data_IF_282250615044
#
_entry.id   IF_282250615044
#
_cell.length_a   1.000
_cell.length_b   1.000
_cell.length_c   1.000
_cell.angle_alpha   90.00
_cell.angle_beta   90.00
_cell.angle_gamma   90.00
#
_symmetry.space_group_name_H-M   'P 1'
#
loop_
_entity.id
_entity.type
_entity.pdbx_description
1 polymer ?
#
# COMPACT_ATOMS: atom_id res chain seq x y z
N UNK A 1 -19.40 -16.61 36.33
CA UNK A 1 -19.18 -15.23 36.14
C UNK A 1 -17.80 -14.51 35.40
N UNK A 2 -17.14 -14.77 35.79
CA UNK A 2 -15.95 -13.55 35.48
C UNK A 2 -15.27 -14.26 33.67
N UNK A 3 -15.84 -15.34 33.61
CA UNK A 3 -15.68 -16.66 32.44
C UNK A 3 -16.21 -15.59 31.08
N UNK A 4 -17.66 -15.27 31.85
CA UNK A 4 -18.67 -14.27 30.35
C UNK A 4 -18.14 -13.30 30.08
N UNK A 5 -17.01 -12.52 30.92
CA UNK A 5 -16.54 -10.83 30.62
C UNK A 5 -15.45 -11.44 29.34
N UNK A 6 -14.77 -12.21 30.29
CA UNK A 6 -13.75 -12.80 29.07
C UNK A 6 -14.25 -12.58 27.91
N UNK A 7 -14.96 -14.18 27.71
CA UNK A 7 -15.70 -14.26 26.24
C UNK A 7 -16.20 -13.14 25.69
N UNK A 8 -16.49 -12.46 26.15
CA UNK A 8 -17.36 -10.89 25.41
C UNK A 8 -15.84 -10.02 25.30
N UNK A 9 -15.18 -9.52 25.83
CA UNK A 9 -13.75 -8.87 25.51
C UNK A 9 -13.24 -9.80 24.42
N UNK A 10 -12.92 -11.11 24.32
CA UNK A 10 -12.40 -11.67 22.83
C UNK A 10 -13.19 -11.48 21.89
N UNK A 11 -14.72 -11.68 21.79
CA UNK A 11 -15.06 -11.10 20.66
C UNK A 11 -15.16 -9.64 19.93
N UNK A 12 -15.01 -8.55 20.92
CA UNK A 12 -14.76 -7.61 20.78
C UNK A 12 -13.92 -7.07 19.98
N UNK A 13 -12.30 -7.77 20.69
CA UNK A 13 -11.10 -7.93 19.99
C UNK A 13 -11.36 -8.02 18.73
N UNK A 14 -11.86 -9.39 18.24
CA UNK A 14 -12.28 -9.77 16.85
C UNK A 14 -12.72 -9.22 16.58
N UNK A 15 -14.11 -8.72 16.62
CA UNK A 15 -15.38 -7.77 15.75
C UNK A 15 -14.72 -6.40 15.47
N UNK A 16 -13.35 -5.94 15.46
CA UNK A 16 -12.46 -5.10 15.09
C UNK A 16 -11.46 -5.12 14.01
N UNK A 17 -11.00 -6.16 14.07
CA UNK A 17 -10.23 -6.68 13.10
C UNK A 17 -10.47 -6.01 11.95
N UNK A 18 -9.74 -5.35 11.66
CA UNK A 18 -9.66 -4.01 9.78
C UNK A 18 -9.66 -5.13 9.09
N UNK A 19 -10.13 -4.89 8.14
CA UNK A 19 -10.48 -5.73 6.81
C UNK A 19 -9.70 -4.86 5.52
N UNK A 20 -8.99 -5.56 4.31
CA UNK A 20 -8.72 -4.39 3.59
C UNK A 20 -9.33 -5.09 1.96
N UNK A 21 -10.10 -4.47 1.02
CA UNK A 21 -10.67 -5.18 -0.50
C UNK A 21 -9.31 -5.38 -0.99
N UNK A 22 -9.46 -6.54 -1.85
CA UNK A 22 -8.48 -6.81 -2.30
C UNK A 22 -8.90 -6.66 -3.98
N UNK A 23 -7.35 -6.11 -4.98
CA UNK A 23 -7.58 -6.12 -6.33
C UNK A 23 -6.67 -6.33 -7.20
N UNK A 24 -6.63 -6.30 -8.36
CA UNK A 24 -5.03 -6.89 -8.86
C UNK A 24 -4.78 -5.28 -9.96
N UNK A 25 -3.57 -5.06 -9.72
CA UNK A 25 -2.92 -4.03 -10.83
C UNK A 25 -1.94 -4.78 -11.82
N UNK A 26 -1.54 -4.20 -12.30
CA UNK A 26 -0.43 -3.83 -13.08
C UNK A 26 0.80 -2.81 -13.30
N UNK A 27 2.06 -3.12 -13.38
CA UNK A 27 3.32 -2.11 -12.84
C UNK A 27 3.71 -2.07 -14.44
N UNK A 28 3.59 -1.35 -15.02
CA UNK A 28 4.20 -1.16 -16.54
C UNK A 28 5.62 -0.64 -17.02
N UNK A 29 6.49 -0.74 -17.53
CA UNK A 29 7.73 -0.70 -17.70
C UNK A 29 8.34 -1.29 -18.70
N UNK A 30 9.74 -0.23 -19.29
CA UNK A 30 10.65 -0.93 -20.14
C UNK A 30 9.68 -2.17 -21.46
N UNK A 31 8.28 -1.92 -21.84
CA UNK A 31 7.76 -2.79 -22.73
C UNK A 31 6.98 -3.82 -21.82
N UNK A 32 7.25 -4.03 -20.57
CA UNK A 32 6.34 -4.91 -19.77
C UNK A 32 5.41 -4.70 -19.12
N UNK A 33 4.74 -5.49 -18.90
CA UNK A 33 3.32 -5.39 -17.57
C UNK A 33 3.67 -6.20 -16.93
N UNK A 34 3.52 -5.85 -15.42
CA UNK A 34 3.99 -6.97 -14.19
C UNK A 34 2.43 -6.83 -13.38
N UNK A 35 2.12 -8.20 -13.32
CA UNK A 35 0.81 -8.39 -12.34
C UNK A 35 1.03 -8.03 -10.49
N UNK A 36 0.43 -7.86 -10.12
CA UNK A 36 0.46 -7.69 -8.85
C UNK A 36 -1.17 -8.16 -7.90
N UNK A 37 -1.20 -8.93 -7.35
CA UNK A 37 -2.46 -8.68 -6.41
C UNK A 37 -2.42 -8.20 -5.00
N UNK A 38 -2.95 -6.96 -4.99
CA UNK A 38 -2.91 -6.09 -3.53
C UNK A 38 -3.76 -6.18 -3.15
N UNK A 39 -3.88 -5.67 -1.71
CA UNK A 39 -4.79 -4.84 -1.20
C UNK A 39 -5.13 -3.41 -1.16
N UNK A 40 -6.08 -3.36 -0.91
CA UNK A 40 -6.08 -1.84 -1.00
C UNK A 40 -6.55 -0.56 0.16
N UNK A 41 -5.83 0.22 0.20
CA UNK A 41 -5.91 0.82 1.44
C UNK A 41 -6.72 2.48 0.88
N UNK A 42 -7.64 2.51 0.92
CA UNK A 42 -8.43 3.87 0.53
C UNK A 42 -9.13 4.15 1.34
N UNK A 43 -9.53 4.19 3.10
CA UNK A 43 -9.51 5.15 4.08
C UNK A 43 -8.83 5.32 4.88
N UNK A 44 -8.87 6.27 5.87
CA UNK A 44 -7.96 6.44 6.74
C UNK A 44 -7.56 5.81 8.13
N UNK A 45 -8.37 5.04 8.19
CA UNK A 45 -8.22 3.46 9.32
C UNK A 45 -7.04 2.98 8.37
N UNK A 46 -7.48 2.67 6.70
CA UNK A 46 -7.24 1.68 6.07
C UNK A 46 -5.41 2.14 5.97
N UNK A 47 -5.08 3.62 5.86
CA UNK A 47 -4.10 4.38 5.41
C UNK A 47 -3.11 4.06 6.59
N UNK A 48 -3.28 4.23 8.17
CA UNK A 48 -2.94 4.05 9.12
C UNK A 48 -2.08 3.04 9.33
N UNK A 49 -2.93 1.94 9.12
CA UNK A 49 -2.91 0.53 9.85
C UNK A 49 -1.40 0.26 8.25
N UNK A 50 -1.74 0.40 7.37
CA UNK A 50 -1.13 -0.52 5.98
C UNK A 50 -0.92 -2.20 6.64
N UNK A 51 0.32 -2.26 6.32
CA UNK A 51 1.00 -3.43 6.22
C UNK A 51 1.65 -3.81 7.78
N UNK A 52 1.43 -3.23 9.01
CA UNK A 52 1.18 -3.50 10.05
C UNK A 52 0.78 -4.79 10.37
N UNK A 53 2.49 -5.50 10.93
CA UNK A 53 1.88 -7.09 12.10
C UNK A 53 2.18 -7.89 10.99
N UNK A 54 2.64 -7.61 9.75
CA UNK A 54 2.12 -8.50 8.34
C UNK A 54 4.32 -8.89 8.79
N UNK A 55 3.73 -10.49 9.04
CA UNK A 55 5.21 -11.43 8.85
C UNK A 55 6.36 -11.51 7.40
N UNK A 56 5.13 -11.71 6.76
CA UNK A 56 5.46 -11.95 5.42
C UNK A 56 4.46 -11.17 4.06
N UNK A 57 5.12 -10.90 3.20
CA UNK A 57 3.99 -10.69 1.93
C UNK A 57 4.63 -11.49 0.84
N UNK A 58 4.38 -12.22 -0.34
CA UNK A 58 4.47 -13.11 -1.36
C UNK A 58 5.09 -12.28 -2.21
N UNK A 59 5.72 -12.70 -2.96
CA UNK A 59 6.41 -11.88 -4.11
C UNK A 59 5.78 -10.71 -5.01
N UNK A 60 4.58 -11.51 -5.33
CA UNK A 60 4.09 -10.27 -6.43
C UNK A 60 2.44 -9.85 -5.62
N UNK A 61 2.37 -9.84 -4.89
CA UNK A 61 1.36 -8.84 -3.58
C UNK A 61 2.22 -7.95 -3.13
N UNK A 62 1.32 -6.83 -2.69
CA UNK A 62 1.49 -5.56 -2.22
C UNK A 62 0.02 -4.80 -1.47
N UNK A 63 0.50 -3.72 -1.30
CA UNK A 63 -0.36 -2.55 -0.70
C UNK A 63 -0.88 -1.55 -1.27
N UNK A 64 -1.87 -1.19 -2.57
CA UNK A 64 -1.91 0.12 -2.93
C UNK A 64 -2.39 1.25 -1.65
N UNK A 65 -2.06 2.23 -1.67
CA UNK A 65 -2.74 3.14 -0.79
C UNK A 65 -3.38 4.52 -2.19
N UNK A 66 -4.57 4.51 -1.97
CA UNK A 66 -4.99 5.71 -2.42
C UNK A 66 -6.02 6.86 -1.62
N UNK A 67 -5.73 7.52 -2.18
CA UNK A 67 -6.14 9.02 -1.78
C UNK A 67 -6.83 10.34 -2.81
N UNK A 68 -8.00 10.91 -1.43
CA UNK A 68 -8.80 11.41 -2.49
C UNK A 68 -8.38 12.43 -3.16
N UNK A 69 -7.52 13.05 -2.67
CA UNK A 69 -7.11 14.50 -3.31
C UNK A 69 -5.41 14.63 -3.00
N UNK A 70 -4.36 14.92 -3.99
CA UNK A 70 -3.16 14.83 -3.85
C UNK A 70 -2.54 15.11 -2.56
N UNK A 71 -1.45 14.93 -2.12
CA UNK A 71 -0.92 14.47 -0.70
C UNK A 71 0.58 14.86 -0.89
N UNK A 72 1.76 15.20 -0.05
CA UNK A 72 3.37 15.49 0.17
C UNK A 72 3.93 14.80 1.68
N UNK A 73 2.43 13.80 2.41
CA UNK A 73 3.07 13.34 3.13
C UNK A 73 3.84 11.70 3.23
N UNK A 74 3.86 11.91 4.30
CA UNK A 74 5.12 10.54 4.39
C UNK A 74 4.47 9.33 4.93
N UNK A 75 5.37 8.33 4.60
CA UNK A 75 5.03 6.84 5.46
C UNK A 75 6.10 6.76 6.36
N UNK A 76 5.51 6.18 7.22
CA UNK A 76 6.79 5.50 8.52
C UNK A 76 6.54 3.77 8.86
N UNK A 77 7.45 3.12 9.22
CA UNK A 77 7.22 1.79 9.40
C UNK A 77 7.35 1.25 10.45
N UNK A 78 6.54 1.91 11.21
CA UNK A 78 6.14 1.58 12.93
C UNK A 78 5.42 0.28 13.06
N UNK A 79 5.96 -0.82 13.49
CA UNK A 79 5.15 -2.03 13.53
C UNK A 79 4.82 -2.64 12.26
N UNK A 80 5.72 -2.12 11.20
CA UNK A 80 5.96 -2.93 10.20
C UNK A 80 7.39 -4.43 10.29
N UNK A 81 6.69 -5.04 9.80
CA UNK A 81 8.12 -6.15 10.37
C UNK A 81 9.28 -6.36 9.18
N UNK A 82 8.79 -6.44 7.72
CA UNK A 82 9.29 -6.91 7.03
C UNK A 82 9.99 -5.46 6.08
N UNK A 83 10.68 -5.56 5.49
CA UNK A 83 11.17 -4.85 4.22
C UNK A 83 10.40 -4.35 3.62
N UNK A 84 10.26 -3.28 3.10
CA UNK A 84 9.42 -2.66 1.98
C UNK A 84 10.10 -1.77 0.86
N UNK A 85 9.48 -2.12 -0.79
CA UNK A 85 9.77 -0.73 -1.15
C UNK A 85 8.49 -0.19 -1.68
N UNK A 86 8.74 1.48 -1.19
CA UNK A 86 7.39 2.01 -2.25
C UNK A 86 7.32 3.16 -3.07
N UNK A 87 6.41 2.77 -3.79
CA UNK A 87 6.24 4.06 -5.38
C UNK A 87 4.96 4.82 -5.09
N UNK A 88 5.84 6.31 -4.94
CA UNK A 88 4.71 6.98 -4.87
C UNK A 88 4.21 7.49 -6.76
N UNK A 89 3.18 7.62 -6.71
CA UNK A 89 2.62 8.10 -8.07
C UNK A 89 1.63 8.81 -8.15
N UNK A 90 1.45 9.74 -9.66
CA UNK A 90 0.73 10.58 -9.09
C UNK A 90 -0.83 10.13 -9.84
N UNK A 91 -1.56 11.30 -10.19
CA UNK A 91 -2.93 10.94 -10.08
C UNK A 91 -3.10 10.03 -12.08
N UNK A 92 -1.98 10.11 -12.74
CA UNK A 92 -2.05 9.13 -13.94
C UNK A 92 -1.52 8.00 -13.46
N UNK A 93 -1.05 7.81 -12.30
CA UNK A 93 -0.28 6.52 -11.99
C UNK A 93 1.45 6.30 -12.32
N UNK A 94 1.45 7.35 -13.38
CA UNK A 94 2.89 7.46 -13.12
C UNK A 94 3.85 7.09 -12.18
N UNK A 95 4.34 6.65 -11.97
CA UNK A 95 5.47 6.59 -10.18
C UNK A 95 6.76 7.93 -10.46
N UNK A 96 6.75 8.74 -9.63
CA UNK A 96 7.67 9.66 -9.59
C UNK A 96 8.75 9.48 -8.72
N UNK A 97 8.55 8.65 -7.60
CA UNK A 97 9.89 8.72 -6.29
C UNK A 97 9.69 6.82 -6.27
N UNK A 98 10.49 6.34 -5.79
CA UNK A 98 10.49 4.70 -5.48
C UNK A 98 11.54 4.92 -4.42
N UNK A 99 11.28 4.74 -3.08
CA UNK A 99 12.17 4.29 -1.74
C UNK A 99 11.97 3.64 -0.86
N UNK A 100 12.85 2.89 -0.76
CA UNK A 100 13.54 1.83 0.34
C UNK A 100 13.12 1.80 1.89
N UNK A 101 12.68 1.11 2.29
CA UNK A 101 11.73 1.68 3.56
C UNK A 101 12.38 0.18 4.73
N UNK A 102 13.02 0.87 5.53
CA UNK A 102 13.13 -0.45 6.93
C UNK A 102 12.41 -0.51 7.64
N UNK A 103 12.24 -2.03 8.16
CA UNK A 103 11.48 -2.42 9.50
C UNK A 103 11.74 -1.13 10.71
N UNK A 104 10.55 -1.03 11.64
CA UNK A 104 10.85 -0.20 12.60
C UNK A 104 9.70 -0.47 13.67
N UNK A 105 10.33 -1.60 14.76
CA UNK A 105 9.63 -1.73 15.93
C UNK A 105 9.19 -0.73 16.87
N UNK A 106 10.24 0.09 17.48
CA UNK A 106 9.81 0.97 18.55
C UNK A 106 10.36 2.28 18.09
N UNK A 107 8.98 3.56 18.68
CA UNK A 107 9.48 4.85 18.07
C UNK A 107 10.94 5.36 18.62
N UNK A 108 11.65 6.20 18.55
CA UNK A 108 11.61 6.95 17.50
C UNK A 108 11.02 6.02 15.89
N UNK A 109 10.35 5.94 14.90
CA UNK A 109 10.21 5.56 13.56
C UNK A 109 10.62 6.69 12.48
N UNK A 110 11.35 6.47 11.76
CA UNK A 110 11.88 7.62 10.59
C UNK A 110 10.69 7.63 9.88
N UNK A 111 10.30 8.78 9.12
CA UNK A 111 9.45 9.17 8.38
C UNK A 111 9.62 9.24 6.88
N UNK A 112 9.57 8.24 5.95
CA UNK A 112 9.66 8.61 4.98
C UNK A 112 8.84 9.42 3.75
N UNK A 113 9.69 10.72 3.54
CA UNK A 113 8.73 11.70 2.64
C UNK A 113 9.59 11.58 0.79
N UNK A 114 8.46 11.47 0.22
CA UNK A 114 9.20 11.18 -1.35
C UNK A 114 9.51 12.91 -2.21
N UNK A 115 8.92 13.52 -1.14
CA UNK A 115 9.77 14.76 -1.73
C UNK A 115 8.78 15.79 -2.88
N UNK A 116 7.62 14.86 -3.55
CA UNK A 116 6.83 15.41 -4.25
C UNK A 116 5.72 15.04 -3.95
N UNK A 117 4.82 16.09 -4.83
CA UNK A 117 2.96 15.32 -4.89
C UNK A 117 2.90 14.34 -5.13
N UNK A 118 2.07 13.25 -4.68
CA UNK A 118 1.61 12.42 -5.53
C UNK A 118 -0.28 11.94 -4.93
N UNK A 119 -0.69 10.59 -5.18
CA UNK A 119 -1.73 10.71 -5.13
C UNK A 119 -1.81 9.47 -4.76
N UNK A 120 -1.12 8.79 -5.01
CA UNK A 120 -1.13 6.97 -4.80
C UNK A 120 0.34 6.44 -4.00
N UNK A 121 0.03 5.48 -3.68
CA UNK A 121 1.53 4.65 -2.95
C UNK A 121 1.22 3.12 -3.36
N UNK A 122 2.51 2.37 -3.90
CA UNK A 122 2.29 1.35 -3.70
C UNK A 122 3.37 0.58 -2.94
N UNK A 123 3.45 -0.46 -1.91
CA UNK A 123 4.39 -0.96 -1.14
C UNK A 123 4.38 -2.23 -1.58
N UNK A 124 5.77 -2.79 -1.65
CA UNK A 124 5.90 -4.36 -2.38
C UNK A 124 7.43 -4.56 -1.82
N UNK A 125 7.46 -5.89 -1.65
CA UNK A 125 8.94 -6.19 -1.18
C UNK A 125 9.91 -5.38 -1.54
N UNK A 126 10.74 -4.87 -0.48
CA UNK A 126 11.98 -4.25 -0.85
C UNK A 126 12.74 -5.06 -2.01
N UNK A 127 12.85 -3.87 -3.25
CA UNK A 127 13.77 -4.80 -4.30
C UNK A 127 12.77 -5.21 -5.23
N UNK A 128 11.34 -5.08 -5.49
CA UNK A 128 10.92 -5.79 -6.20
C UNK A 128 10.53 -4.66 -7.49
N UNK A 129 10.65 -3.94 -7.80
CA UNK A 129 10.74 -3.05 -8.76
C UNK A 129 12.17 -3.14 -9.32
N UNK A 130 13.30 -3.21 -8.79
CA UNK A 130 14.46 -3.43 -9.22
C UNK A 130 14.86 -4.18 -10.03
N UNK A 131 14.29 -5.47 -9.90
CA UNK A 131 14.47 -6.62 -9.92
C UNK A 131 13.40 -6.72 -11.39
N UNK A 132 12.65 -6.30 -11.35
CA UNK A 132 12.04 -6.05 -12.54
C UNK A 132 12.52 -4.81 -13.70
N UNK A 133 13.31 -4.08 -13.31
CA UNK A 133 13.99 -3.38 -14.11
C UNK A 133 12.93 -1.88 -14.21
N UNK A 134 12.02 -2.01 -13.33
CA UNK A 134 11.24 -0.76 -13.36
C UNK A 134 11.53 0.77 -12.21
N UNK A 135 11.24 1.47 -12.79
CA UNK A 135 12.20 2.67 -11.80
C UNK A 135 11.12 3.77 -12.29
N UNK A 136 11.04 5.11 -11.81
CA UNK A 136 10.51 6.40 -11.90
C UNK A 136 10.52 6.13 -13.15
N UNK A 137 8.87 6.83 -13.62
CA UNK A 137 8.29 7.00 -15.33
C UNK A 137 7.73 5.84 -15.55
N UNK A 138 7.47 4.64 -14.96
CA UNK A 138 6.95 3.88 -14.89
C UNK A 138 5.40 3.68 -14.43
N UNK A 139 4.43 2.98 -14.55
CA UNK A 139 3.41 3.26 -14.34
C UNK A 139 2.65 2.48 -14.01
N UNK A 140 1.61 2.52 -13.19
CA UNK A 140 0.42 1.96 -11.75
C UNK A 140 -0.71 1.89 -13.12
N UNK A 141 -1.45 0.29 -13.10
CA UNK A 141 -3.15 0.83 -13.62
C UNK A 141 -3.53 -0.15 -13.23
N UNK A 142 -5.24 -0.07 -13.50
CA UNK A 142 -5.47 -1.54 -13.00
C UNK A 142 -6.53 -1.46 -14.24
N UNK A 143 -7.06 -2.88 -14.46
CA UNK A 143 -8.25 -3.51 -15.40
C UNK A 143 -9.34 -2.79 -15.00
N UNK A 144 -10.00 -1.82 -15.91
CA UNK A 144 -11.36 -1.63 -15.74
C UNK A 144 -12.48 -1.80 -14.69
N UNK A 145 -12.64 -3.21 -14.94
CA UNK A 145 -12.84 -4.52 -14.54
C UNK A 145 -13.11 -4.93 -12.72
N UNK A 146 -11.77 -4.63 -12.52
CA UNK A 146 -11.37 -5.12 -11.62
C UNK A 146 -10.72 -4.34 -10.58
N UNK A 147 -10.74 -2.92 -11.01
CA UNK A 147 -10.44 -1.76 -9.84
C UNK A 147 -10.91 -1.41 -8.99
N UNK A 148 -10.37 -0.99 -7.69
CA UNK A 148 -11.03 -0.57 -6.65
C UNK A 148 -12.01 0.53 -6.94
N UNK A 149 -13.12 0.70 -5.98
CA UNK A 149 -14.24 1.20 -6.33
C UNK A 149 -14.05 2.76 -5.72
N UNK A 150 -14.32 3.70 -6.13
CA UNK A 150 -14.45 5.50 -5.40
C UNK A 150 -13.61 6.22 -6.49
N UNK A 151 -13.53 7.60 -5.24
CA UNK A 151 -13.45 8.81 -6.46
C UNK A 151 -11.20 8.31 -6.40
N UNK A 152 -10.68 7.73 -5.66
CA UNK A 152 -9.35 7.83 -6.62
C UNK A 152 -9.32 6.43 -7.02
N UNK A 153 -9.52 5.36 -7.33
CA UNK A 153 -9.25 4.71 -7.98
C UNK A 153 -10.40 4.78 -9.50
N UNK A 154 -11.17 5.70 -9.63
CA UNK A 154 -11.29 6.27 -11.18
C UNK A 154 -10.38 7.04 -11.47
N UNK A 155 -9.84 7.66 -10.61
CA UNK A 155 -8.33 8.85 -11.21
C UNK A 155 -7.25 7.67 -11.62
N UNK A 156 -7.01 6.65 -11.51
CA UNK A 156 -5.89 5.61 -11.95
C UNK A 156 -6.00 4.92 -12.76
N UNK A 157 -7.13 4.26 -12.94
CA UNK A 157 -8.07 3.63 -14.09
C UNK A 157 -8.49 4.75 -14.93
N UNK A 158 -8.33 5.79 -15.35
CA UNK A 158 -8.34 6.90 -16.54
C UNK A 158 -7.08 6.67 -17.50
N UNK A 159 -6.22 5.98 -16.62
CA UNK A 159 -4.42 6.30 -17.14
C UNK A 159 -4.84 5.50 -18.26
#
# INVERSE_FOLDING_TARGET
>A
MRHRLWGLLGLLGLALALTFPKSTLYVEGNGKRHLLKVEVADTPERWAQGLMFRERLGEDEGMVFLFPEPTAGGFWMKNTLIPLSIAFFDRQGVILRILDMEPCRADPCPVYYPGVVYQGALEVNQGWFRRRGLAEGARVSYDAEQGPKGPAAVNVTTI
#
